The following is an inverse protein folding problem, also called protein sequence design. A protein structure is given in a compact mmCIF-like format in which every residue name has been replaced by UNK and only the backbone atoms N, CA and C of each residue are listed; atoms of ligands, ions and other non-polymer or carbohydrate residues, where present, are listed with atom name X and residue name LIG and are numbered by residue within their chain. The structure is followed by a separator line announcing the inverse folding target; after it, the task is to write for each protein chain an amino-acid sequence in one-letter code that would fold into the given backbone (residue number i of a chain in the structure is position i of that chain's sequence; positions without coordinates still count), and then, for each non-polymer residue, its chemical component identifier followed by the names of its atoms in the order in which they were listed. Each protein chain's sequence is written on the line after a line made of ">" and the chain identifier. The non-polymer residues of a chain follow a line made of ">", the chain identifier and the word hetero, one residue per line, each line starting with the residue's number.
data_IF_654430234048
#
_entry.id   IF_654430234048
#
_cell.length_a   1.000
_cell.length_b   1.000
_cell.length_c   1.000
_cell.angle_alpha   90.00
_cell.angle_beta   90.00
_cell.angle_gamma   90.00
#
_symmetry.space_group_name_H-M   'P 1'
#
loop_
_entity.id
_entity.type
_entity.pdbx_description
1 polymer ?
#
# COMPACT_ATOMS: atom_id res chain seq x y z
N UNK A 1 -26.92 -55.84 -24.24
CA UNK A 1 -27.76 -55.82 -23.22
C UNK A 1 -27.07 -55.91 -21.73
N UNK A 2 -25.88 -56.54 -21.63
CA UNK A 2 -25.13 -56.75 -20.09
C UNK A 2 -24.34 -55.86 -20.40
N UNK A 3 -23.78 -55.20 -21.34
CA UNK A 3 -22.38 -54.34 -21.48
C UNK A 3 -23.54 -53.05 -21.36
N UNK A 4 -24.17 -52.92 -21.99
CA UNK A 4 -25.17 -51.52 -22.25
C UNK A 4 -25.54 -50.94 -20.49
N UNK A 5 -25.72 -52.27 -20.22
CA UNK A 5 -26.00 -51.98 -18.46
C UNK A 5 -25.08 -51.61 -17.46
N UNK A 6 -23.96 -52.20 -17.57
CA UNK A 6 -23.17 -51.93 -16.96
C UNK A 6 -21.90 -50.32 -17.19
N UNK A 7 -22.06 -50.61 -18.46
CA UNK A 7 -21.50 -49.11 -19.09
C UNK A 7 -22.82 -47.79 -18.65
N UNK A 8 -23.85 -48.21 -18.65
CA UNK A 8 -24.98 -47.11 -17.83
C UNK A 8 -24.57 -47.19 -16.42
N UNK A 9 -24.40 -47.69 -15.82
CA UNK A 9 -23.85 -47.94 -13.95
C UNK A 9 -22.90 -47.01 -14.01
N UNK A 10 -21.80 -47.27 -14.85
CA UNK A 10 -20.25 -46.58 -14.33
C UNK A 10 -20.71 -45.19 -14.92
N UNK A 11 -21.45 -45.10 -15.99
CA UNK A 11 -21.11 -43.19 -16.40
C UNK A 11 -22.14 -42.44 -14.91
N UNK A 12 -23.28 -43.39 -14.63
CA UNK A 12 -23.96 -42.80 -13.09
C UNK A 12 -23.39 -42.48 -12.19
N UNK A 13 -22.32 -43.77 -11.45
CA UNK A 13 -21.05 -43.54 -10.82
C UNK A 13 -20.47 -42.15 -10.86
N UNK A 14 -19.67 -42.25 -12.25
CA UNK A 14 -19.14 -41.19 -12.91
C UNK A 14 -19.53 -39.55 -12.67
N UNK A 15 -20.40 -39.84 -12.94
CA UNK A 15 -21.46 -38.59 -12.78
C UNK A 15 -21.97 -38.06 -10.84
N UNK A 16 -22.02 -39.12 -10.47
CA UNK A 16 -22.04 -38.97 -9.31
C UNK A 16 -20.86 -38.44 -7.81
N UNK A 17 -19.69 -39.29 -9.01
CA UNK A 17 -18.33 -38.36 -8.27
C UNK A 17 -17.96 -37.51 -8.77
N UNK A 18 -18.65 -36.58 -9.86
CA UNK A 18 -18.39 -35.51 -10.19
C UNK A 18 -18.58 -34.62 -9.37
N UNK A 19 -20.22 -34.83 -9.28
CA UNK A 19 -21.13 -34.06 -8.50
C UNK A 19 -20.49 -34.25 -7.11
N UNK A 20 -20.39 -35.40 -6.08
CA UNK A 20 -19.63 -35.14 -5.13
C UNK A 20 -18.41 -34.32 -5.18
N UNK A 21 -17.37 -34.18 -6.19
CA UNK A 21 -16.11 -33.16 -5.83
C UNK A 21 -16.36 -31.73 -6.22
N UNK A 22 -17.76 -31.25 -7.29
CA UNK A 22 -17.92 -30.20 -7.16
C UNK A 22 -18.33 -29.38 -5.97
N UNK A 23 -19.58 -30.23 -5.26
CA UNK A 23 -20.08 -29.92 -3.80
C UNK A 23 -19.01 -29.39 -3.09
N UNK A 24 -17.65 -30.77 -2.55
CA UNK A 24 -16.64 -30.20 -1.76
C UNK A 24 -15.99 -29.25 -2.31
N UNK A 25 -15.51 -29.04 -3.49
CA UNK A 25 -15.02 -27.77 -4.09
C UNK A 25 -15.89 -26.51 -3.54
N UNK A 26 -16.89 -26.59 -3.76
CA UNK A 26 -18.01 -25.05 -3.50
C UNK A 26 -17.74 -25.13 -2.16
N UNK A 27 -18.00 -26.11 -0.93
CA UNK A 27 -17.74 -25.70 0.34
C UNK A 27 -15.84 -25.07 0.56
N UNK A 28 -14.82 -25.73 0.34
CA UNK A 28 -13.74 -25.40 0.06
C UNK A 28 -13.54 -24.22 -0.63
N UNK A 29 -14.10 -23.56 -1.14
CA UNK A 29 -14.35 -22.10 -2.07
C UNK A 29 -14.69 -21.31 -0.62
N UNK A 30 -15.85 -21.66 -0.05
CA UNK A 30 -16.97 -20.77 0.33
C UNK A 30 -15.92 -20.78 2.06
N UNK A 31 -15.56 -21.58 2.32
CA UNK A 31 -14.77 -21.95 4.02
C UNK A 31 -13.32 -20.65 3.46
N UNK A 32 -12.53 -20.98 1.95
CA UNK A 32 -11.80 -19.80 1.75
C UNK A 32 -11.83 -18.51 1.84
N UNK A 33 -13.35 -18.33 1.18
CA UNK A 33 -13.53 -16.68 1.37
C UNK A 33 -13.34 -16.20 2.46
N UNK A 34 -14.07 -16.97 3.49
CA UNK A 34 -14.40 -16.56 4.98
C UNK A 34 -13.13 -16.38 6.13
N UNK A 35 -12.57 -17.18 5.53
CA UNK A 35 -11.27 -17.45 6.60
C UNK A 35 -10.59 -16.30 6.48
N UNK A 36 -10.25 -15.75 7.91
CA UNK A 36 -8.63 -14.60 7.61
C UNK A 36 -7.48 -14.99 7.25
N UNK A 37 -6.80 -14.40 7.02
CA UNK A 37 -4.76 -14.42 6.56
C UNK A 37 -4.12 -15.72 7.22
N UNK A 38 -4.54 -15.76 8.60
CA UNK A 38 -4.01 -16.59 9.67
C UNK A 38 -4.80 -17.69 9.25
N UNK A 39 -5.47 -17.90 9.06
CA UNK A 39 -6.44 -19.10 8.66
C UNK A 39 -6.25 -19.76 7.68
N UNK A 40 -5.91 -18.96 6.51
CA UNK A 40 -5.72 -19.47 5.36
C UNK A 40 -4.33 -20.01 5.17
N UNK A 41 -3.43 -19.19 5.81
CA UNK A 41 -1.46 -19.76 6.32
C UNK A 41 -2.08 -21.53 6.97
N UNK A 42 -2.47 -21.50 7.54
CA UNK A 42 -3.04 -22.74 8.45
C UNK A 42 -3.33 -23.44 7.66
N UNK A 43 -4.56 -23.50 6.87
CA UNK A 43 -5.11 -24.47 5.50
C UNK A 43 -4.65 -24.60 4.69
N UNK A 44 -3.24 -23.50 4.11
CA UNK A 44 -2.35 -23.82 3.35
C UNK A 44 -3.28 -23.43 2.10
N UNK A 45 -4.10 -22.28 1.95
CA UNK A 45 -5.04 -21.46 0.96
C UNK A 45 -4.10 -20.44 0.74
N UNK A 46 -4.38 -20.17 -1.35
CA UNK A 46 -3.53 -19.11 -1.68
C UNK A 46 -4.08 -17.93 -1.08
N UNK A 47 -3.00 -17.26 -0.75
CA UNK A 47 -2.57 -15.57 0.07
C UNK A 47 -2.30 -14.67 -0.90
N UNK A 48 -3.20 -13.40 -0.99
CA UNK A 48 -2.52 -12.57 -1.36
C UNK A 48 -2.24 -10.95 -0.71
N UNK A 49 -1.04 -10.75 -0.77
CA UNK A 49 -0.24 -9.58 0.41
C UNK A 49 -0.18 -8.30 -0.52
N UNK A 50 -0.40 -7.38 -0.08
CA UNK A 50 -0.06 -6.22 -0.30
C UNK A 50 1.18 -5.49 0.60
N UNK A 51 1.83 -4.85 -0.04
CA UNK A 51 2.74 -3.55 0.68
C UNK A 51 2.48 -2.32 0.63
N UNK A 52 2.05 -1.41 1.19
CA UNK A 52 1.70 0.24 1.21
C UNK A 52 3.41 0.63 1.83
N UNK A 53 3.99 1.32 1.69
CA UNK A 53 4.92 1.97 2.11
C UNK A 53 5.94 3.05 1.00
N UNK A 54 6.56 3.73 1.65
CA UNK A 54 8.10 4.25 1.17
C UNK A 54 8.90 3.67 0.49
N UNK A 55 10.76 4.07 0.59
CA UNK A 55 11.99 2.99 0.20
C UNK A 55 11.96 2.24 1.02
N UNK A 56 11.46 1.92 2.23
CA UNK A 56 11.95 1.11 3.21
C UNK A 56 10.56 -0.23 2.90
N UNK A 57 9.63 0.25 2.75
CA UNK A 57 8.57 -0.73 2.21
C UNK A 57 8.86 -0.87 1.08
N UNK A 58 9.80 -0.57 0.00
CA UNK A 58 9.89 -1.13 -1.22
C UNK A 58 11.19 -1.54 -1.34
N UNK A 59 11.59 -2.48 0.12
CA UNK A 59 13.02 -2.83 0.32
C UNK A 59 14.17 -2.52 -0.38
N UNK A 60 14.34 -0.85 -0.57
CA UNK A 60 15.29 -0.22 -0.67
C UNK A 60 16.48 -0.47 0.09
N UNK A 61 18.00 -0.13 -0.10
CA UNK A 61 19.09 -0.80 0.25
C UNK A 61 19.85 -1.78 0.52
N UNK A 62 19.21 -2.70 -0.29
CA UNK A 62 20.35 -3.81 -0.94
C UNK A 62 20.14 -4.06 -2.03
N UNK A 63 21.34 -4.49 -3.17
CA UNK A 63 21.14 -4.49 -4.23
C UNK A 63 20.65 -6.35 -4.51
N UNK A 64 20.70 -6.82 -4.02
CA UNK A 64 20.54 -8.62 -3.90
C UNK A 64 18.80 -8.48 -3.74
N UNK A 65 17.88 -8.63 -5.07
CA UNK A 65 16.57 -8.96 -4.93
C UNK A 65 15.90 -10.00 -4.13
N UNK A 66 16.76 -10.82 -3.83
CA UNK A 66 16.19 -11.47 -3.17
C UNK A 66 16.34 -11.66 -1.22
N UNK A 67 16.95 -10.73 -1.03
CA UNK A 67 17.51 -9.76 0.09
C UNK A 67 16.32 -9.34 0.40
N UNK A 68 15.67 -8.00 0.06
CA UNK A 68 14.44 -7.30 0.42
C UNK A 68 13.60 -8.19 1.09
N UNK A 69 13.04 -7.59 2.32
CA UNK A 69 12.31 -8.31 3.39
C UNK A 69 11.07 -8.79 3.26
N UNK A 70 10.60 -8.34 2.08
CA UNK A 70 9.48 -8.61 1.60
C UNK A 70 8.94 -10.11 0.82
N UNK A 71 10.96 -10.50 0.20
CA UNK A 71 10.61 -10.99 -0.83
C UNK A 71 11.37 -12.19 -0.16
N UNK A 72 11.78 -12.33 1.36
CA UNK A 72 11.95 -13.07 2.40
C UNK A 72 11.00 -13.73 2.84
N UNK A 73 10.31 -12.90 2.96
CA UNK A 73 8.91 -12.91 3.85
C UNK A 73 8.01 -14.04 2.92
N UNK A 74 8.14 -13.37 1.49
CA UNK A 74 7.31 -14.25 0.44
C UNK A 74 7.55 -15.67 0.90
N UNK A 75 8.81 -16.07 0.59
CA UNK A 75 9.81 -17.30 0.02
C UNK A 75 9.45 -17.91 1.54
N UNK A 76 9.68 -17.59 2.64
CA UNK A 76 8.98 -17.81 4.10
C UNK A 76 8.18 -18.53 4.22
N UNK A 77 6.64 -17.45 3.67
CA UNK A 77 5.40 -18.12 3.35
C UNK A 77 5.05 -19.57 2.61
N UNK A 78 6.02 -19.18 1.50
CA UNK A 78 5.97 -20.40 0.22
C UNK A 78 5.93 -21.64 1.40
N UNK A 79 7.42 -21.37 1.52
CA UNK A 79 8.11 -23.01 2.09
C UNK A 79 7.43 -23.53 3.76
N UNK A 80 6.37 -22.84 4.95
CA UNK A 80 6.21 -23.42 5.14
C UNK A 80 5.03 -23.39 5.18
N UNK A 81 4.29 -22.42 4.73
CA UNK A 81 2.71 -22.83 4.83
C UNK A 81 2.20 -23.68 3.20
N UNK A 82 3.54 -23.62 2.62
CA UNK A 82 3.02 -24.28 0.88
C UNK A 82 2.31 -23.71 0.71
N UNK A 83 1.77 -22.52 0.79
CA UNK A 83 0.50 -22.09 0.02
C UNK A 83 0.89 -21.03 -0.99
N UNK A 84 0.23 -20.77 -2.17
CA UNK A 84 1.31 -20.28 -2.85
C UNK A 84 0.61 -18.56 -2.86
N UNK A 85 2.17 -17.76 -2.89
CA UNK A 85 1.93 -16.43 -1.96
C UNK A 85 2.21 -15.21 -2.90
N UNK A 86 1.18 -14.60 -3.59
CA UNK A 86 1.18 -13.40 -4.19
C UNK A 86 1.34 -11.70 -3.66
N UNK A 87 2.48 -11.35 -4.21
CA UNK A 87 2.98 -9.89 -3.14
C UNK A 87 2.94 -8.93 -4.27
N UNK A 88 1.41 -8.05 -3.79
CA UNK A 88 1.94 -6.78 -4.50
C UNK A 88 2.60 -5.85 -3.60
N UNK A 89 3.57 -5.53 -4.36
CA UNK A 89 4.49 -3.53 -3.42
C UNK A 89 4.20 -2.41 -4.22
N UNK A 90 3.23 -1.75 -3.65
CA UNK A 90 2.77 -0.69 -4.01
C UNK A 90 3.22 0.52 -3.66
N UNK A 91 4.43 0.32 -2.90
CA UNK A 91 5.84 1.00 -2.26
C UNK A 91 6.46 2.26 -3.31
N UNK A 92 6.51 3.68 -2.44
CA UNK A 92 7.27 4.74 -3.59
C UNK A 92 8.15 5.04 -2.94
N UNK A 93 9.68 5.06 -2.96
CA UNK A 93 10.73 5.89 -2.49
C UNK A 93 10.26 7.38 -2.60
N UNK A 94 10.59 7.65 -1.34
CA UNK A 94 10.80 9.72 -0.81
C UNK A 94 9.60 10.20 -0.65
N UNK A 95 8.13 9.04 -0.56
CA UNK A 95 6.97 9.43 -0.77
C UNK A 95 6.85 9.28 1.21
N UNK A 96 5.63 10.73 1.08
CA UNK A 96 4.63 10.52 2.35
C UNK A 96 3.78 9.93 2.59
N UNK A 97 2.90 9.39 3.35
CA UNK A 97 1.65 8.59 3.78
C UNK A 97 0.30 8.76 3.18
N UNK A 98 0.32 10.11 2.37
CA UNK A 98 -0.61 10.77 1.48
C UNK A 98 -0.65 9.80 0.23
N UNK A 99 0.66 9.47 -0.12
CA UNK A 99 1.00 8.75 -1.29
C UNK A 99 -0.14 7.39 -1.22
N UNK A 100 0.22 6.77 0.11
CA UNK A 100 0.02 5.59 0.37
C UNK A 100 -1.20 5.10 0.30
N UNK A 101 -2.08 6.33 0.78
CA UNK A 101 -3.90 6.71 0.76
C UNK A 101 -3.88 6.31 -0.82
N UNK A 102 -3.44 7.70 -1.59
CA UNK A 102 -3.87 7.92 -2.79
C UNK A 102 -3.71 6.23 -3.59
N UNK A 103 -2.75 5.57 -3.90
CA UNK A 103 -1.95 4.62 -4.20
C UNK A 103 -3.50 3.35 -3.89
N UNK A 104 -3.80 3.09 -2.65
CA UNK A 104 -4.39 2.10 -2.44
C UNK A 104 -5.70 2.59 -2.87
N UNK A 105 -5.92 3.75 -2.68
CA UNK A 105 -7.49 3.89 -3.55
C UNK A 105 -7.79 3.84 -5.05
N UNK A 106 -6.68 4.22 -5.61
CA UNK A 106 -6.14 4.01 -7.21
C UNK A 106 -5.61 2.70 -7.28
N UNK A 107 -5.72 1.60 -6.95
CA UNK A 107 -5.65 -0.06 -7.32
C UNK A 107 -7.02 -0.18 -8.00
N UNK A 108 -6.85 -0.98 -8.92
CA UNK A 108 -8.49 -1.90 -9.26
C UNK A 108 -8.61 -2.38 -8.19
N UNK A 109 -9.85 -2.98 -8.57
CA UNK A 109 -10.65 -4.44 -7.36
C UNK A 109 -10.64 -5.42 -8.32
N UNK A 110 -9.32 -6.07 -8.79
CA UNK A 110 -9.36 -6.93 -9.94
C UNK A 110 -8.62 -7.93 -8.84
N UNK A 111 -8.36 -7.61 -7.67
CA UNK A 111 -7.49 -8.73 -6.61
C UNK A 111 -7.88 -8.30 -5.00
N UNK A 112 -8.10 -9.65 -4.81
CA UNK A 112 -8.34 -9.32 -3.21
C UNK A 112 -7.45 -9.45 -2.03
N UNK A 113 -6.83 -8.61 -1.26
CA UNK A 113 -5.78 -8.98 -0.66
C UNK A 113 -5.92 -9.70 0.78
N UNK A 114 -5.59 -10.34 1.58
CA UNK A 114 -5.77 -11.10 2.54
C UNK A 114 -5.35 -10.42 3.83
N UNK A 115 -3.91 -10.17 3.38
CA UNK A 115 -2.95 -9.00 4.30
C UNK A 115 -2.31 -7.68 3.52
N UNK A 116 -2.76 -6.60 4.11
CA UNK A 116 -1.94 -5.67 4.09
C UNK A 116 -0.66 -5.33 4.97
N UNK A 117 0.59 -4.99 4.59
CA UNK A 117 1.34 -4.94 5.21
C UNK A 117 1.79 -2.94 5.13
N UNK A 118 1.95 -1.86 5.94
CA UNK A 118 2.30 -1.02 5.66
C UNK A 118 3.60 -0.55 6.64
N UNK A 119 3.90 0.44 5.92
CA UNK A 119 5.70 1.03 6.14
C UNK A 119 6.01 2.36 5.62
N UNK A 120 5.34 3.16 6.54
CA UNK A 120 5.39 4.82 6.19
C UNK A 120 6.10 5.71 7.87
N UNK A 121 6.81 6.13 7.42
CA UNK A 121 6.99 7.49 8.60
C UNK A 121 8.23 8.12 8.47
N UNK A 122 9.14 7.39 7.66
CA UNK A 122 10.26 8.39 7.08
C UNK A 122 10.16 9.46 6.56
N UNK A 123 9.89 9.54 5.44
CA UNK A 123 9.44 10.92 4.65
C UNK A 123 8.30 12.04 5.05
N UNK A 124 7.38 11.23 6.24
CA UNK A 124 6.47 12.33 6.66
C UNK A 124 7.15 13.48 7.66
N UNK A 125 6.68 14.47 7.33
CA UNK A 125 6.15 16.15 8.10
C UNK A 125 5.11 15.46 9.24
N UNK A 126 5.42 15.68 10.72
CA UNK A 126 4.33 15.41 11.31
C UNK A 126 2.66 15.94 11.61
N UNK A 127 2.90 17.49 11.10
CA UNK A 127 1.59 17.85 10.45
C UNK A 127 0.56 16.71 9.49
N UNK A 128 -0.57 16.85 9.65
CA UNK A 128 -1.39 15.79 9.05
C UNK A 128 -0.68 14.69 9.35
N UNK A 129 0.67 14.00 9.24
CA UNK A 129 0.70 12.51 9.77
C UNK A 129 -0.17 11.73 9.98
N UNK A 130 -0.78 11.64 11.24
CA UNK A 130 -1.80 11.05 12.01
C UNK A 130 -3.29 10.76 11.18
N UNK A 131 -3.77 11.90 10.69
CA UNK A 131 -4.75 11.36 9.68
C UNK A 131 -4.46 10.97 8.38
N UNK A 132 -2.99 11.38 7.79
CA UNK A 132 -2.81 10.48 6.45
C UNK A 132 -2.64 8.90 6.74
N UNK A 133 -1.27 8.79 7.57
CA UNK A 133 -1.48 7.05 8.24
C UNK A 133 -2.59 6.32 8.75
N UNK A 134 -3.86 6.94 9.19
CA UNK A 134 -5.29 6.83 9.65
C UNK A 134 -6.55 6.55 8.42
N UNK A 135 -5.90 7.60 7.70
CA UNK A 135 -6.60 7.01 6.09
C UNK A 135 -6.32 5.84 5.42
N UNK A 136 -4.61 5.67 5.42
CA UNK A 136 -5.04 3.92 4.47
C UNK A 136 -5.40 3.40 5.17
N UNK A 137 -5.24 2.90 6.86
CA UNK A 137 -5.59 1.80 6.88
C UNK A 137 -7.29 1.66 6.87
N UNK A 138 -8.08 2.67 6.71
CA UNK A 138 -9.55 3.32 6.43
C UNK A 138 -9.47 2.99 4.84
N UNK A 139 -8.78 3.03 3.87
CA UNK A 139 -8.81 2.84 2.59
C UNK A 139 -8.58 1.50 2.83
N UNK A 140 -7.46 0.56 2.93
CA UNK A 140 -7.59 -0.64 3.02
C UNK A 140 -8.77 -1.73 3.75
N UNK A 141 -9.18 -0.57 4.45
CA UNK A 141 -10.55 -1.93 5.27
C UNK A 141 -11.70 -1.38 4.68
N UNK A 142 -11.81 -0.30 3.50
CA UNK A 142 -13.06 -0.04 3.39
C UNK A 142 -12.85 -0.47 1.54
N UNK A 143 -11.73 -1.16 0.38
CA UNK A 143 -11.74 -1.92 -0.06
C UNK A 143 -11.43 -3.25 0.03
N UNK A 144 -11.19 -3.80 1.03
CA UNK A 144 -11.01 -5.04 1.40
C UNK A 144 -10.81 -5.11 2.82
N UNK A 145 -12.28 -5.58 3.03
CA UNK A 145 -13.01 -5.36 4.33
C UNK A 145 -12.27 -6.94 5.19
N UNK A 146 -12.31 -8.29 4.46
CA UNK A 146 -11.37 -8.94 5.22
C UNK A 146 -10.19 -9.50 5.64
N UNK A 147 -9.36 -7.80 4.75
CA UNK A 147 -7.70 -8.02 4.67
C UNK A 147 -7.61 -7.59 6.22
N UNK A 148 -6.38 -8.59 6.49
CA UNK A 148 -5.57 -8.40 7.73
C UNK A 148 -4.76 -7.29 7.55
N UNK A 149 -4.37 -6.39 8.55
CA UNK A 149 -3.30 -4.88 8.73
C UNK A 149 -2.21 -5.48 9.77
N UNK A 150 -0.91 -5.20 9.16
CA UNK A 150 0.11 -5.08 9.91
C UNK A 150 0.70 -3.85 9.47
N UNK A 151 1.47 -3.28 10.86
CA UNK A 151 1.80 -1.66 10.39
C UNK A 151 3.52 -2.20 10.96
N UNK A 152 5.04 -1.83 10.03
CA UNK A 152 5.80 -1.56 10.31
C UNK A 152 6.63 -0.44 11.01
N UNK A 153 6.83 -0.24 12.14
CA UNK A 153 7.55 0.80 12.88
C UNK A 153 8.87 1.15 12.42
N UNK A 154 9.70 1.56 11.08
CA UNK A 154 10.41 1.82 10.63
C UNK A 154 11.48 1.96 11.73
N UNK A 155 13.03 1.78 11.42
CA UNK A 155 13.81 1.27 12.23
C UNK A 155 14.38 2.96 13.02
N UNK A 156 14.49 3.91 12.33
CA UNK A 156 14.75 5.26 12.85
C UNK A 156 15.22 5.89 13.51
N UNK A 157 16.70 5.43 13.03
CA UNK A 157 17.97 5.28 13.99
C UNK A 157 17.56 5.00 15.66
N UNK A 158 16.88 4.08 15.47
CA UNK A 158 16.72 3.18 16.38
C UNK A 158 15.77 3.90 18.03
N UNK A 159 15.05 5.42 17.27
CA UNK A 159 14.58 6.32 18.08
C UNK A 159 12.61 6.12 17.87
N UNK A 160 11.65 6.16 18.91
CA UNK A 160 10.70 6.34 18.99
C UNK A 160 10.44 7.78 18.79
N UNK A 161 10.57 8.42 17.49
CA UNK A 161 9.83 9.39 17.30
C UNK A 161 8.43 9.84 17.69
N UNK A 162 7.94 10.87 17.24
CA UNK A 162 6.53 11.17 17.64
C UNK A 162 6.33 10.68 16.70
N UNK A 163 6.31 10.60 15.22
CA UNK A 163 5.44 9.77 14.39
C UNK A 163 5.43 8.09 14.49
N UNK A 164 6.40 7.87 14.97
CA UNK A 164 6.65 6.26 15.32
C UNK A 164 5.70 5.95 16.84
N UNK A 165 5.57 6.88 17.94
CA UNK A 165 4.90 6.93 18.70
C UNK A 165 3.31 7.13 18.35
N UNK A 166 2.72 7.95 17.19
CA UNK A 166 1.57 8.13 16.82
C UNK A 166 0.92 6.71 15.98
N UNK A 167 2.02 5.98 15.26
CA UNK A 167 1.87 5.07 14.54
C UNK A 167 1.17 3.80 15.80
N UNK A 168 1.75 3.81 16.72
CA UNK A 168 1.65 2.77 17.78
C UNK A 168 0.36 3.07 18.70
N UNK A 169 -0.21 4.46 18.89
CA UNK A 169 -1.43 4.61 19.29
C UNK A 169 -2.34 4.46 18.31
N UNK A 170 -2.14 4.45 16.94
CA UNK A 170 -2.94 4.26 16.07
C UNK A 170 -3.55 2.90 16.18
N UNK A 171 -2.43 2.06 15.91
CA UNK A 171 -2.46 0.45 16.25
C UNK A 171 -3.24 -0.44 17.24
N UNK A 172 -3.03 0.49 18.50
CA UNK A 172 -3.26 0.36 19.35
C UNK A 172 -5.12 0.27 19.29
N UNK A 173 -5.64 1.35 19.20
CA UNK A 173 -6.80 2.14 18.71
C UNK A 173 -7.83 1.43 17.92
N UNK A 174 -6.92 0.35 16.83
CA UNK A 174 -7.72 -0.12 15.92
C UNK A 174 -7.29 -1.82 16.16
N UNK A 175 -6.67 -2.39 17.03
CA UNK A 175 -6.09 -3.88 17.19
C UNK A 175 -5.13 -4.12 16.25
N UNK A 176 -4.37 -3.02 15.40
CA UNK A 176 -3.51 -3.92 14.51
C UNK A 176 -2.32 -4.11 15.16
N UNK A 177 -1.84 -5.68 14.94
CA UNK A 177 -0.38 -6.09 15.08
C UNK A 177 1.18 -4.40 15.00
N UNK A 178 1.67 -4.75 15.30
CA UNK A 178 3.29 -3.97 15.23
C UNK A 178 3.79 -4.46 14.90
N UNK A 179 4.84 -4.33 13.96
CA UNK A 179 6.27 -4.92 14.15
C UNK A 179 7.10 -3.81 13.95
N UNK A 180 8.02 -4.30 15.03
CA UNK A 180 8.41 -3.11 16.11
C UNK A 180 10.00 -3.66 15.19
N UNK A 181 10.17 -2.55 14.51
CA UNK A 181 11.96 -2.89 13.81
C UNK A 181 13.10 -1.88 14.66
N UNK A 182 12.25 -0.84 15.65
CA UNK A 182 13.23 0.05 16.25
C UNK A 182 13.76 -1.41 17.66
N UNK A 183 12.62 -2.04 18.00
CA UNK A 183 13.56 -2.93 19.25
C UNK A 183 13.83 -3.60 18.54
N UNK A 184 13.84 -4.37 17.56
CA UNK A 184 14.89 -5.55 16.78
C UNK A 184 15.70 -4.85 16.85
N UNK A 185 16.19 -3.15 16.25
CA UNK A 185 17.55 -3.00 15.45
C UNK A 185 18.53 -2.74 16.83
N UNK A 186 17.68 -2.61 18.37
CA UNK A 186 17.85 -1.91 19.28
C UNK A 186 18.77 -2.94 19.74
N UNK A 187 18.16 -4.26 19.76
CA UNK A 187 18.16 -5.79 20.64
C UNK A 187 19.29 -6.89 19.35
N UNK A 188 19.69 -6.29 18.42
CA UNK A 188 20.54 -6.84 17.35
C UNK A 188 21.85 -6.88 17.86
N UNK A 189 22.16 -6.16 18.82
CA UNK A 189 23.85 -6.05 19.16
C UNK A 189 24.88 -5.82 18.09
N UNK A 190 24.09 -5.09 17.32
CA UNK A 190 25.38 -4.21 16.19
C UNK A 190 25.00 -2.97 16.09
N UNK A 191 25.93 -2.51 15.04
CA UNK A 191 25.66 -0.85 15.20
C UNK A 191 24.49 -0.26 14.10
N UNK A 192 24.15 0.79 14.22
CA UNK A 192 23.08 1.00 13.27
C UNK A 192 23.34 1.06 11.58
N UNK A 193 24.96 1.82 11.54
CA UNK A 193 25.49 1.96 10.54
C UNK A 193 25.90 0.40 9.96
N UNK A 194 26.23 -0.25 10.51
CA UNK A 194 26.16 -1.77 10.35
C UNK A 194 25.04 -2.92 9.77
N UNK A 195 23.53 -1.57 9.86
CA UNK A 195 22.22 -2.38 9.54
C UNK A 195 21.42 -1.87 8.62
N UNK A 196 22.36 -0.42 7.95
CA UNK A 196 21.97 0.47 6.79
C UNK A 196 22.68 0.94 6.29
N UNK A 197 23.00 1.12 5.09
CA UNK A 197 23.98 1.72 4.20
C UNK A 197 24.42 3.41 4.14
N UNK A 198 23.33 3.90 4.51
CA UNK A 198 23.29 5.44 3.83
C UNK A 198 22.46 6.46 5.49
N UNK A 199 22.33 5.57 6.48
CA UNK A 199 21.74 5.86 7.69
C UNK A 199 20.45 6.04 7.90
N UNK A 200 19.66 5.53 6.81
CA UNK A 200 18.29 5.09 6.45
C UNK A 200 17.89 4.36 6.14
N UNK A 201 18.13 3.40 4.90
CA UNK A 201 17.60 2.18 4.37
C UNK A 201 18.87 1.02 4.86
N UNK A 202 18.30 -0.14 4.82
CA UNK A 202 18.25 -1.24 5.79
C UNK A 202 19.42 -2.08 4.71
N UNK A 203 20.22 -2.47 5.07
CA UNK A 203 21.11 -2.97 4.18
C UNK A 203 20.70 -4.55 4.10
N UNK A 204 21.42 -5.42 3.75
CA UNK A 204 20.98 -6.48 3.82
C UNK A 204 20.89 -7.70 5.47
N UNK A 205 21.78 -6.93 6.08
CA UNK A 205 21.56 -7.45 7.57
C UNK A 205 20.03 -6.78 8.30
N UNK A 206 20.24 -5.61 7.75
CA UNK A 206 18.97 -5.02 8.15
C UNK A 206 17.58 -5.03 7.73
N UNK A 207 17.71 -5.97 6.26
CA UNK A 207 16.30 -6.50 5.55
C UNK A 207 15.92 -7.58 6.46
N UNK A 208 17.00 -8.28 6.56
CA UNK A 208 16.86 -9.81 7.67
C UNK A 208 15.99 -9.33 9.29
N UNK A 209 16.65 -8.42 9.43
CA UNK A 209 15.82 -8.02 10.87
C UNK A 209 14.21 -7.36 10.50
N UNK A 210 13.79 -7.06 9.34
CA UNK A 210 12.80 -6.61 9.20
C UNK A 210 11.79 -7.35 8.61
N UNK A 211 12.80 -8.58 7.97
CA UNK A 211 11.84 -10.19 7.94
C UNK A 211 11.34 -10.53 8.85
N UNK A 212 12.46 -10.85 9.95
CA UNK A 212 12.45 -12.26 11.10
C UNK A 212 10.90 -11.03 12.29
N UNK A 213 11.50 -9.90 11.91
CA UNK A 213 10.09 -9.03 12.99
C UNK A 213 8.93 -9.07 12.03
N UNK A 214 8.44 -9.06 11.05
CA UNK A 214 7.12 -9.17 10.18
C UNK A 214 7.07 -10.64 10.72
N UNK A 215 7.60 -11.70 10.26
CA UNK A 215 7.18 -13.02 10.33
C UNK A 215 6.80 -13.46 11.73
N UNK A 216 7.50 -12.93 12.58
CA UNK A 216 7.29 -13.10 14.24
C UNK A 216 5.95 -12.94 14.38
N UNK A 217 5.59 -11.51 13.94
CA UNK A 217 4.21 -10.93 14.01
C UNK A 217 3.14 -12.24 13.82
N UNK A 218 3.59 -12.43 12.13
CA UNK A 218 2.10 -13.33 11.80
C UNK A 218 2.31 -14.65 12.28
N UNK A 219 3.66 -15.30 12.72
CA UNK A 219 3.58 -16.47 13.38
C UNK A 219 3.27 -16.66 15.02
N UNK A 220 2.91 -15.80 15.55
CA UNK A 220 2.10 -15.11 16.96
C UNK A 220 0.70 -15.07 16.72
N UNK A 221 0.45 -14.30 15.24
CA UNK A 221 -1.20 -14.16 15.05
C UNK A 221 -2.08 -15.38 14.65
N UNK A 222 -0.77 -16.15 13.80
CA UNK A 222 -1.46 -17.33 13.75
C UNK A 222 -1.77 -18.22 14.55
N UNK A 223 -0.66 -18.55 16.05
CA UNK A 223 -1.02 -19.11 17.13
C UNK A 223 -2.27 -18.96 17.76
N UNK A 224 -2.64 -17.60 17.82
CA UNK A 224 -3.34 -16.84 18.72
C UNK A 224 -4.49 -16.56 17.73
N UNK A 225 -4.81 -17.05 16.63
CA UNK A 225 -6.44 -16.88 15.27
C UNK A 225 -6.64 -15.45 15.62
N UNK A 226 -5.82 -14.83 15.24
CA UNK A 226 -6.57 -13.16 15.19
C UNK A 226 -6.65 -13.09 13.81
N UNK A 227 -7.24 -11.49 13.73
CA UNK A 227 -7.40 -11.52 12.41
C UNK A 227 -7.37 -10.33 11.70
N UNK A 228 -8.75 -9.17 12.21
CA UNK A 228 -8.77 -8.17 11.71
C UNK A 228 -8.53 -7.07 12.44
N UNK A 229 -8.70 -5.99 11.76
CA UNK A 229 -8.78 -4.88 12.23
C UNK A 229 -10.35 -4.29 13.19
N UNK A 230 -10.33 -3.94 14.37
CA UNK A 230 -10.98 -3.39 15.02
C UNK A 230 -12.16 -2.47 14.82
N UNK A 231 -13.46 -2.61 14.81
CA UNK A 231 -14.14 -1.49 14.17
C UNK A 231 -14.44 -0.73 15.52
N UNK A 232 -13.81 0.40 15.59
CA UNK A 232 -13.53 1.73 16.31
C UNK A 232 -14.08 3.12 15.81
N UNK A 233 -13.85 4.14 16.08
CA UNK A 233 -14.41 5.06 15.62
C UNK A 233 -13.70 5.87 15.54
N UNK A 234 -13.23 6.66 14.37
CA UNK A 234 -12.42 7.36 13.87
C UNK A 234 -11.19 8.20 15.23
N UNK A 235 -10.17 8.32 14.89
CA UNK A 235 -9.05 9.05 15.82
C UNK A 235 -9.32 10.33 15.62
N UNK A 236 -9.09 10.64 14.31
CA UNK A 236 -9.02 11.99 13.79
C UNK A 236 -10.16 12.27 12.71
N UNK A 237 -10.92 13.48 13.27
CA UNK A 237 -12.33 14.23 12.54
C UNK A 237 -12.00 14.42 11.01
N UNK A 238 -10.87 14.58 10.71
CA UNK A 238 -9.94 15.30 9.49
C UNK A 238 -9.96 13.73 8.32
N UNK A 239 -9.82 12.76 9.16
CA UNK A 239 -10.22 11.54 8.28
C UNK A 239 -11.00 11.29 7.48
N UNK A 240 -12.21 11.85 7.43
CA UNK A 240 -13.43 11.86 6.69
C UNK A 240 -13.52 12.99 5.34
N UNK A 241 -12.18 13.34 5.24
CA UNK A 241 -11.92 14.68 3.87
C UNK A 241 -11.23 13.41 2.92
N UNK A 242 -11.01 11.93 3.52
CA UNK A 242 -10.51 10.82 2.69
C UNK A 242 -11.81 9.65 2.11
N UNK A 243 -12.99 10.19 2.72
CA UNK A 243 -13.79 8.80 2.66
C UNK A 243 -14.54 8.42 1.45
N UNK A 244 -14.26 9.76 0.32
CA UNK A 244 -14.31 9.00 -1.21
C UNK A 244 -12.91 9.94 -1.81
N UNK A 245 -13.22 9.24 -2.99
CA UNK A 245 -11.57 9.49 -4.12
C UNK A 245 -12.12 9.34 -5.59
N UNK A 246 -11.42 10.56 -5.78
CA UNK A 246 -11.58 10.17 -7.91
C UNK A 246 -9.92 10.54 -8.22
N UNK A 247 -9.67 9.88 -9.14
CA UNK A 247 -8.46 10.32 -9.73
C UNK A 247 -8.53 10.78 -11.39
N UNK A 248 -7.67 11.57 -11.81
CA UNK A 248 -8.21 12.10 -12.89
C UNK A 248 -6.27 11.43 -13.71
N UNK A 249 -6.35 11.19 -14.60
CA UNK A 249 -4.70 9.92 -14.97
C UNK A 249 -4.70 11.20 -16.28
N UNK A 250 -3.47 11.55 -16.15
CA UNK A 250 -2.79 12.36 -17.01
C UNK A 250 -3.44 11.95 -18.79
N UNK A 251 -2.99 10.54 -19.35
CA UNK A 251 -3.35 9.87 -20.33
C UNK A 251 -4.34 10.01 -21.24
N UNK A 252 -5.26 9.82 -19.83
CA UNK A 252 -6.66 9.65 -19.82
C UNK A 252 -8.15 10.64 -20.12
N UNK A 253 -7.93 11.53 -19.30
CA UNK A 253 -8.88 12.36 -18.52
C UNK A 253 -8.23 14.03 -19.07
N UNK A 254 -7.45 13.88 -18.83
CA UNK A 254 -6.63 15.52 -19.49
C UNK A 254 -5.90 15.54 -20.91
N UNK A 255 -6.24 16.66 -21.54
CA UNK A 255 -6.00 16.85 -22.87
C UNK A 255 -4.47 17.82 -22.44
N UNK A 256 -3.60 17.35 -23.31
CA UNK A 256 -2.18 17.95 -23.35
C UNK A 256 -2.48 19.05 -24.78
N UNK A 257 -2.38 20.32 -24.38
CA UNK A 257 -2.88 21.09 -25.13
C UNK A 257 -1.23 21.66 -25.77
N UNK A 258 -0.22 21.41 -25.09
CA UNK A 258 1.56 21.76 -25.60
C UNK A 258 2.27 21.03 -25.12
N UNK A 259 3.57 21.01 -25.00
CA UNK A 259 5.09 20.50 -24.72
C UNK A 259 4.76 20.30 -23.29
N UNK A 260 3.94 21.83 -22.44
CA UNK A 260 3.91 21.70 -21.45
C UNK A 260 2.86 21.61 -20.41
N UNK A 261 1.99 21.65 -21.32
CA UNK A 261 0.50 22.26 -20.76
C UNK A 261 -0.52 21.00 -20.87
N UNK A 262 -0.87 20.98 -20.11
CA UNK A 262 -2.59 19.60 -19.67
C UNK A 262 -3.69 20.67 -19.32
N UNK A 263 -4.55 20.67 -19.73
CA UNK A 263 -6.31 20.82 -19.04
C UNK A 263 -6.91 19.78 -19.11
N UNK A 264 -7.71 19.94 -17.84
CA UNK A 264 -8.87 19.13 -17.91
C UNK A 264 -10.42 19.55 -17.03
N UNK A 265 -11.82 19.64 -18.17
CA UNK A 265 -12.67 19.95 -17.54
C UNK A 265 -13.34 18.82 -16.21
N UNK A 266 -13.46 19.53 -15.11
CA UNK A 266 -13.85 18.83 -14.12
C UNK A 266 -14.60 20.17 -12.91
N UNK A 267 -15.77 19.57 -12.31
CA UNK A 267 -16.29 19.65 -11.41
C UNK A 267 -15.79 18.80 -10.00
N UNK A 268 -15.01 19.07 -9.14
CA UNK A 268 -14.74 18.34 -8.08
C UNK A 268 -14.37 19.52 -6.36
N UNK A 269 -14.10 18.66 -5.58
CA UNK A 269 -13.80 19.76 -4.21
C UNK A 269 -13.46 18.96 -3.70
N UNK A 270 -12.41 19.44 -2.69
CA UNK A 270 -11.92 18.49 -1.47
C UNK A 270 -10.62 18.67 -1.53
N UNK A 271 -9.38 17.71 -0.54
CA UNK A 271 -8.13 17.24 -0.84
C UNK A 271 -7.98 17.22 -1.93
N UNK A 272 -6.58 17.86 -2.43
CA UNK A 272 -6.51 18.22 -3.94
C UNK A 272 -4.67 17.72 -3.68
N UNK A 273 -4.34 16.61 -4.63
CA UNK A 273 -3.27 16.56 -4.85
C UNK A 273 -2.60 16.17 -6.24
N UNK A 274 -1.44 16.25 -6.63
CA UNK A 274 -0.66 15.82 -7.59
C UNK A 274 -0.02 14.88 -7.52
N UNK A 275 0.35 14.18 -8.78
CA UNK A 275 1.41 12.95 -9.16
C UNK A 275 2.01 12.96 -10.30
N UNK A 276 3.50 13.64 -10.20
CA UNK A 276 4.12 13.74 -10.88
C UNK A 276 5.33 13.14 -10.52
N UNK A 277 6.64 13.03 -11.43
CA UNK A 277 7.93 12.45 -12.04
C UNK A 277 8.82 14.13 -11.45
N UNK A 278 9.44 13.76 -10.40
CA UNK A 278 10.42 14.88 -9.88
C UNK A 278 11.83 14.82 -10.72
N UNK A 279 12.32 15.49 -11.61
CA UNK A 279 13.69 15.38 -12.06
C UNK A 279 14.64 16.48 -11.16
N UNK A 280 15.89 15.74 -11.88
CA UNK A 280 17.04 16.47 -10.75
C UNK A 280 16.88 18.12 -11.05
N UNK A 281 17.24 18.88 -10.05
CA UNK A 281 16.90 20.47 -9.66
C UNK A 281 15.78 20.61 -9.83
N UNK A 282 14.99 21.74 -9.81
CA UNK A 282 14.03 22.69 -9.35
C UNK A 282 12.95 22.31 -10.54
N UNK A 283 11.77 21.47 -9.70
CA UNK A 283 10.23 20.98 -10.13
C UNK A 283 9.49 21.75 -10.06
N UNK A 284 8.69 22.26 -10.55
CA UNK A 284 7.75 23.68 -10.61
C UNK A 284 6.13 23.32 -11.66
N UNK A 285 5.35 23.14 -11.09
CA UNK A 285 3.75 22.94 -11.97
C UNK A 285 3.04 23.93 -11.25
N UNK A 286 3.12 24.76 -12.42
CA UNK A 286 1.75 26.57 -12.15
C UNK A 286 0.18 25.71 -12.17
N UNK A 287 -0.53 25.96 -11.19
CA UNK A 287 -1.83 25.11 -11.54
C UNK A 287 -3.22 26.12 -11.52
N UNK A 288 -3.70 26.22 -12.14
CA UNK A 288 -4.87 27.25 -12.41
C UNK A 288 -6.10 26.64 -11.85
N UNK A 289 -6.87 27.17 -11.24
CA UNK A 289 -8.20 26.51 -11.28
C UNK A 289 -9.29 27.71 -11.95
N UNK A 290 -10.11 27.00 -12.55
CA UNK A 290 -11.06 28.25 -13.31
C UNK A 290 -10.69 29.38 -13.82
N UNK A 291 -9.21 29.15 -14.67
CA UNK A 291 -8.49 30.32 -14.95
C UNK A 291 -7.98 30.97 -14.03
N UNK A 292 -7.65 30.94 -12.91
CA UNK A 292 -7.10 31.78 -12.36
C UNK A 292 -5.90 30.78 -11.35
N UNK A 293 -4.58 31.16 -11.36
CA UNK A 293 -3.45 30.82 -10.62
C UNK A 293 -3.70 30.47 -9.45
N UNK A 294 -3.84 28.84 -8.81
CA UNK A 294 -4.14 28.36 -7.52
C UNK A 294 -3.25 28.31 -6.79
N UNK A 295 -2.16 27.23 -7.51
CA UNK A 295 -1.02 26.99 -6.79
C UNK A 295 0.18 27.45 -7.86
N UNK A 296 1.35 26.79 -6.99
CA UNK A 296 2.94 27.05 -7.43
C UNK A 296 3.67 26.24 -7.15
N UNK A 297 3.40 25.25 -6.49
CA UNK A 297 4.15 23.53 -5.96
C UNK A 297 5.62 23.95 -6.50
N UNK A 298 6.65 24.09 -6.04
CA UNK A 298 8.22 24.15 -6.09
C UNK A 298 8.89 23.06 -5.48
N UNK A 299 9.38 22.18 -5.86
CA UNK A 299 10.37 21.14 -4.78
C UNK A 299 11.89 21.28 -5.62
N UNK A 300 12.60 21.44 -5.06
CA UNK A 300 13.93 21.01 -5.13
C UNK A 300 14.40 19.85 -4.77
N UNK A 301 14.65 19.06 -5.82
CA UNK A 301 15.01 17.75 -5.87
C UNK A 301 16.56 17.66 -6.40
N UNK A 302 17.19 17.20 -5.21
CA UNK A 302 18.85 16.71 -5.17
C UNK A 302 19.67 15.36 -5.61
N UNK A 303 18.90 15.00 -6.07
CA UNK A 303 19.13 13.68 -6.78
C UNK A 303 19.60 13.72 -7.79
N UNK A 304 20.20 12.82 -8.81
CA UNK A 304 20.97 12.14 -10.28
C UNK A 304 19.67 11.36 -10.96
N UNK A 305 18.76 10.77 -10.17
CA UNK A 305 17.67 10.14 -10.70
C UNK A 305 16.76 10.70 -10.69
N UNK A 306 15.69 10.24 -11.59
CA UNK A 306 14.22 10.79 -11.45
C UNK A 306 13.32 10.05 -10.36
N UNK A 307 12.26 10.66 -9.95
CA UNK A 307 11.45 9.94 -8.87
C UNK A 307 9.76 10.66 -8.59
N UNK A 308 9.09 9.60 -8.73
CA UNK A 308 7.35 9.89 -8.87
C UNK A 308 7.04 10.08 -7.40
N UNK A 309 6.51 11.66 -7.48
CA UNK A 309 6.19 11.71 -5.99
C UNK A 309 4.64 12.04 -6.11
N UNK A 310 3.72 11.91 -5.16
CA UNK A 310 1.89 11.94 -4.95
C UNK A 310 2.21 13.26 -3.70
N UNK A 311 1.55 14.13 -3.86
CA UNK A 311 1.65 15.31 -3.10
C UNK A 311 0.43 15.92 -2.65
N UNK A 312 0.10 16.76 -1.29
CA UNK A 312 -1.37 17.06 -0.92
C UNK A 312 -0.75 18.51 -2.02
N UNK A 313 -1.66 19.43 -2.71
CA UNK A 313 -1.87 20.56 -3.20
C UNK A 313 -1.93 21.81 -2.40
N UNK A 314 -3.28 21.07 -1.68
CA UNK A 314 -3.99 21.99 -0.92
C UNK A 314 -4.85 20.74 -0.38
N UNK A 315 -5.53 21.20 0.77
CA UNK A 315 -6.48 20.93 1.66
C UNK A 315 -8.23 20.73 1.72
N UNK A 316 -8.14 22.42 0.79
CA UNK A 316 -9.38 22.47 0.19
C UNK A 316 -9.30 23.02 -0.79
N UNK A 317 -9.99 22.41 -1.70
CA UNK A 317 -9.94 23.31 -3.49
C UNK A 317 -11.25 22.89 -3.84
N UNK A 318 -11.75 23.74 -4.91
CA UNK A 318 -13.26 23.90 -5.26
C UNK A 318 -12.48 23.81 -6.97
N UNK A 319 -13.31 23.01 -7.33
CA UNK A 319 -13.02 22.71 -9.41
C UNK A 319 -14.36 23.12 -9.72
N UNK A 320 -15.23 24.57 -10.06
CA UNK A 320 -16.19 24.29 -11.22
C UNK A 320 -16.11 24.18 -12.41
N UNK A 321 -15.05 24.04 -13.41
CA UNK A 321 -15.13 24.27 -14.47
C UNK A 321 -13.87 23.82 -15.17
N UNK A 322 -12.48 24.05 -14.65
CA UNK A 322 -11.49 23.36 -15.60
C UNK A 322 -9.93 23.45 -14.33
N UNK A 323 -9.16 23.20 -14.66
CA UNK A 323 -8.19 22.63 -13.75
C UNK A 323 -7.07 22.53 -15.31
N UNK A 324 -6.05 23.44 -14.66
CA UNK A 324 -4.74 24.09 -15.94
C UNK A 324 -3.75 23.40 -15.24
N UNK A 325 -2.65 22.62 -15.61
CA UNK A 325 -1.20 22.42 -15.56
C UNK A 325 -0.49 22.93 -16.68
N UNK A 326 0.79 23.77 -16.09
CA UNK A 326 2.05 24.63 -16.61
C UNK A 326 3.14 23.55 -15.84
N UNK A 327 3.78 23.20 -16.70
CA UNK A 327 5.31 22.67 -16.45
C UNK A 327 6.47 23.67 -16.71
N UNK A 328 7.16 23.51 -16.12
CA UNK A 328 8.27 24.89 -16.36
C UNK A 328 9.42 23.66 -17.46
N UNK A 329 9.40 22.62 -18.21
CA UNK A 329 9.51 22.16 -19.05
C UNK A 329 8.68 20.81 -19.51
N UNK A 330 9.17 20.39 -21.20
CA UNK A 330 9.25 19.14 -21.56
C UNK A 330 9.02 18.19 -20.62
N UNK A 331 10.20 17.66 -20.11
CA UNK A 331 10.81 16.93 -18.98
C UNK A 331 9.68 16.28 -18.02
N UNK A 332 9.76 17.72 -17.17
CA UNK A 332 8.65 17.52 -16.44
C UNK A 332 7.12 17.05 -16.87
N UNK A 333 6.32 17.80 -17.64
CA UNK A 333 5.60 16.98 -18.34
C UNK A 333 5.04 16.11 -18.55
N UNK A 334 6.27 15.71 -19.26
CA UNK A 334 6.07 13.92 -19.68
C UNK A 334 6.27 13.11 -18.45
N UNK A 335 6.58 13.72 -16.75
CA UNK A 335 6.79 12.58 -15.86
C UNK A 335 4.93 12.94 -15.37
N UNK A 336 4.19 13.48 -15.92
CA UNK A 336 2.89 14.17 -15.20
C UNK A 336 2.33 13.09 -15.05
N UNK A 337 1.26 12.41 -14.24
CA UNK A 337 0.47 11.17 -14.12
C UNK A 337 -0.49 11.44 -13.47
N UNK A 338 -0.97 12.26 -13.25
CA UNK A 338 -2.27 12.83 -12.83
C UNK A 338 -2.68 13.53 -11.53
N UNK A 339 -4.17 13.41 -11.38
CA UNK A 339 -4.47 14.51 -10.00
C UNK A 339 -5.52 13.73 -9.47
N UNK A 340 -5.58 13.76 -8.18
CA UNK A 340 -6.75 13.75 -7.32
C UNK A 340 -7.55 14.45 -6.36
N UNK A 341 -8.29 13.76 -6.12
CA UNK A 341 -9.39 14.84 -5.16
C UNK A 341 -10.06 13.85 -4.16
N UNK A 342 -9.92 13.79 -2.80
CA UNK A 342 -10.76 13.41 -1.99
C UNK A 342 -11.81 14.14 -1.22
N UNK A 343 -12.79 13.59 -0.36
CA UNK A 343 -14.09 14.34 -0.14
C UNK A 343 -14.53 13.59 1.19
N UNK A 344 -15.65 14.36 2.24
CA UNK A 344 -16.32 13.56 2.71
C UNK A 344 -17.18 13.03 2.29
#
# INVERSE_FOLDING_TARGET
>A
MEEDKKSAELRALNQKLFQEEQKKQAVLKQQEAEDSFYQKLTDRFDVNVLIVGDSIGAGVGTETEGQQWFKQLQTYLRTVNKSKVSVTNISMGGNASYAGYVRTMALNNDVDYDLAIICYGQNDGIDGFSTNYESILRAIRSKYPDCSIISILESSQREYTEKMTTIQSICEHYSIPVADTIAAFNNSGKAYDDLTGDGVHPNEAGQEIYFETVKAVIDDNVAASTGKMAEADVINADVHKFDNFVWYGADKDFERVDDTTFTLNASASGVFGIDYTFESGDNKADIYVDGELYESPTVTFNYDFSQRHIMVVSDDCTVEKEIKVVFNSKEQADGFRGMCFSWK
#
